data_IF_386243016502
#
_entry.id   IF_386243016502
#
_cell.length_a   1.000
_cell.length_b   1.000
_cell.length_c   1.000
_cell.angle_alpha   90.00
_cell.angle_beta   90.00
_cell.angle_gamma   90.00
#
_symmetry.space_group_name_H-M   'P 1'
#
loop_
_entity.id
_entity.type
_entity.pdbx_description
1 polymer ?
#
# COMPACT_ATOMS: atom_id res chain seq x y z
N UNK A 1 4.53 -11.03 -17.38
CA UNK A 1 4.74 -9.89 -18.15
C UNK A 1 5.66 -9.32 -16.54
N UNK A 2 6.82 -8.74 -16.97
CA UNK A 2 7.58 -8.20 -15.42
C UNK A 2 7.08 -6.81 -15.67
N UNK A 3 6.10 -6.18 -14.93
CA UNK A 3 5.95 -5.10 -14.56
C UNK A 3 7.12 -3.89 -13.89
N UNK A 4 8.18 -4.73 -13.74
CA UNK A 4 9.18 -3.64 -13.10
C UNK A 4 10.59 -4.10 -14.04
N UNK A 5 11.06 -3.01 -14.25
CA UNK A 5 12.32 -2.96 -15.11
C UNK A 5 12.95 -4.11 -14.24
N UNK A 6 13.91 -4.58 -14.91
CA UNK A 6 15.18 -5.39 -14.44
C UNK A 6 15.93 -4.47 -13.44
N UNK A 7 16.04 -5.17 -12.27
CA UNK A 7 16.79 -4.17 -11.73
C UNK A 7 18.18 -3.91 -12.46
N UNK A 8 18.69 -2.59 -12.53
CA UNK A 8 19.78 -1.34 -13.04
C UNK A 8 20.65 -2.24 -13.12
N UNK A 9 21.52 -2.69 -13.88
CA UNK A 9 23.26 -3.63 -13.67
C UNK A 9 23.66 -2.63 -12.43
N UNK A 10 24.08 -3.46 -11.67
CA UNK A 10 24.43 -2.33 -10.51
C UNK A 10 26.13 -1.66 -11.07
N UNK A 11 26.53 -1.84 -12.19
CA UNK A 11 27.28 -1.41 -12.87
C UNK A 11 27.07 -0.21 -13.13
N UNK A 12 25.59 -0.10 -13.58
CA UNK A 12 24.95 1.61 -14.30
C UNK A 12 24.80 2.57 -12.87
N UNK A 13 24.63 3.92 -13.83
CA UNK A 13 24.07 4.92 -12.57
C UNK A 13 22.95 4.38 -12.01
N UNK A 14 22.66 4.95 -11.30
CA UNK A 14 21.55 5.06 -9.76
C UNK A 14 20.58 5.61 -10.67
N UNK A 15 19.49 5.43 -11.35
CA UNK A 15 18.11 5.85 -12.07
C UNK A 15 17.74 7.07 -10.96
N UNK A 16 17.84 8.48 -11.39
CA UNK A 16 17.18 9.82 -10.38
C UNK A 16 16.06 9.74 -10.58
N UNK A 17 15.54 10.00 -11.87
CA UNK A 17 14.22 10.47 -12.17
C UNK A 17 13.73 9.02 -12.50
N UNK A 18 12.56 8.27 -12.44
CA UNK A 18 12.10 6.88 -12.80
C UNK A 18 10.16 7.37 -13.49
N UNK A 19 10.54 7.71 -14.53
CA UNK A 19 8.88 8.11 -15.29
C UNK A 19 8.21 6.79 -15.27
N UNK A 20 8.42 5.69 -15.75
CA UNK A 20 7.94 4.18 -15.57
C UNK A 20 6.51 4.30 -15.17
N UNK A 21 6.66 4.19 -14.31
CA UNK A 21 4.80 4.07 -13.68
C UNK A 21 5.32 4.58 -11.89
N UNK A 22 3.94 4.75 -11.13
CA UNK A 22 3.75 5.66 -9.67
C UNK A 22 3.41 4.12 -8.78
N UNK A 23 3.61 2.71 -9.67
CA UNK A 23 3.66 1.66 -8.66
C UNK A 23 4.77 1.28 -8.14
N UNK A 24 6.20 2.27 -8.44
CA UNK A 24 7.60 2.59 -8.31
C UNK A 24 7.68 3.24 -6.90
N UNK A 25 6.35 3.96 -6.37
CA UNK A 25 7.37 4.73 -5.04
C UNK A 25 7.47 3.84 -4.13
N UNK A 26 7.89 4.77 -2.99
CA UNK A 26 8.42 3.81 -1.60
C UNK A 26 7.91 4.85 -0.57
N UNK A 27 7.65 3.96 0.56
CA UNK A 27 6.83 4.98 1.54
C UNK A 27 7.50 5.87 2.12
N UNK A 28 7.12 6.96 2.65
CA UNK A 28 8.30 8.04 3.17
C UNK A 28 8.70 7.66 4.79
N UNK A 29 9.61 8.18 5.32
CA UNK A 29 9.74 8.32 6.50
C UNK A 29 8.62 7.52 7.49
N UNK A 30 7.45 9.18 7.65
CA UNK A 30 6.24 9.38 8.30
C UNK A 30 5.53 7.72 7.71
N UNK A 31 5.42 7.87 6.82
CA UNK A 31 4.57 6.10 6.76
C UNK A 31 5.30 4.70 7.14
N UNK A 32 6.63 4.69 6.96
CA UNK A 32 7.16 3.77 7.98
C UNK A 32 7.16 4.14 9.21
N UNK A 33 7.38 5.05 9.70
CA UNK A 33 6.95 5.83 11.29
C UNK A 33 5.16 4.89 11.98
N UNK A 34 4.41 5.71 10.86
CA UNK A 34 3.04 4.80 11.70
C UNK A 34 2.76 3.23 11.16
N UNK A 35 3.72 3.04 10.05
CA UNK A 35 3.27 1.36 10.19
C UNK A 35 3.96 0.53 11.15
N UNK A 36 4.78 1.54 11.73
CA UNK A 36 5.82 0.70 12.94
C UNK A 36 5.04 0.72 14.08
N UNK A 37 4.51 1.76 14.58
CA UNK A 37 3.37 1.95 15.62
C UNK A 37 1.98 1.92 15.47
N UNK A 38 1.72 0.99 14.33
CA UNK A 38 0.07 0.75 14.35
C UNK A 38 -0.31 -0.45 15.14
N UNK A 39 -1.42 -0.10 15.54
CA UNK A 39 -1.98 -1.49 16.56
C UNK A 39 -2.56 -2.69 15.56
N UNK A 40 -2.04 -3.84 15.37
CA UNK A 40 -2.25 -4.88 14.57
C UNK A 40 -2.84 -6.25 15.87
N UNK A 41 -3.85 -6.42 14.53
CA UNK A 41 -5.09 -7.33 15.02
C UNK A 41 -5.06 -9.24 13.81
N UNK A 42 -5.86 -9.87 14.61
CA UNK A 42 -6.52 -10.85 13.53
C UNK A 42 -7.48 -10.38 12.52
N UNK A 43 -7.23 -9.74 11.38
CA UNK A 43 -8.20 -9.72 10.33
C UNK A 43 -8.95 -10.35 10.24
N UNK A 44 -8.88 -11.71 10.35
CA UNK A 44 -9.80 -12.96 9.33
C UNK A 44 -10.63 -12.83 10.48
N UNK A 45 -10.65 -12.67 12.04
CA UNK A 45 -12.07 -12.55 13.18
C UNK A 45 -12.61 -10.60 13.03
N UNK A 46 -12.02 -10.10 12.60
CA UNK A 46 -12.31 -8.39 12.57
C UNK A 46 -12.06 -8.28 13.54
N UNK A 47 -10.75 -8.24 14.26
CA UNK A 47 -9.62 -7.97 15.07
C UNK A 47 -8.79 -6.99 15.20
N UNK A 48 -8.41 -6.58 14.01
CA UNK A 48 -7.56 -5.63 13.35
C UNK A 48 -7.75 -3.59 13.33
N UNK A 49 -7.41 -3.31 14.29
CA UNK A 49 -7.84 -1.95 14.36
C UNK A 49 -7.62 -1.09 13.62
N UNK A 50 -6.46 -1.08 12.53
CA UNK A 50 -5.99 -0.34 11.93
C UNK A 50 -6.27 -0.40 10.59
N UNK A 51 -6.88 -1.69 10.12
CA UNK A 51 -7.43 -2.29 9.16
C UNK A 51 -8.95 -1.41 9.05
N UNK A 52 -9.54 -1.92 10.09
CA UNK A 52 -10.66 -0.95 10.42
C UNK A 52 -10.80 0.35 10.58
N UNK A 53 -9.89 0.67 10.72
CA UNK A 53 -10.19 2.12 10.55
C UNK A 53 -9.86 2.92 9.31
N UNK A 54 -8.90 2.02 8.65
CA UNK A 54 -9.04 2.40 7.19
C UNK A 54 -9.73 1.82 6.23
N UNK A 55 -10.90 0.68 6.83
CA UNK A 55 -12.03 0.26 6.12
C UNK A 55 -12.99 1.65 6.29
N UNK A 56 -13.52 1.91 7.17
CA UNK A 56 -14.33 3.04 7.97
C UNK A 56 -14.12 4.14 7.29
N UNK A 57 -12.70 4.84 7.17
CA UNK A 57 -12.41 6.36 6.77
C UNK A 57 -12.99 6.01 5.05
N UNK A 58 -12.63 5.09 3.96
CA UNK A 58 -12.63 4.91 3.43
C UNK A 58 -14.25 4.68 2.43
N UNK A 59 -14.89 4.21 3.18
CA UNK A 59 -16.31 4.09 3.38
C UNK A 59 -17.43 4.73 3.23
N UNK A 60 -16.42 5.79 4.20
CA UNK A 60 -17.14 7.32 4.64
C UNK A 60 -16.85 8.14 3.75
N UNK A 61 -15.62 8.21 2.96
CA UNK A 61 -15.08 9.02 2.48
C UNK A 61 -15.91 8.91 1.02
N UNK A 62 -15.91 7.75 0.24
CA UNK A 62 -16.65 7.51 -0.56
C UNK A 62 -18.25 7.53 -0.53
N UNK A 63 -18.86 7.80 0.45
CA UNK A 63 -20.64 7.45 0.72
C UNK A 63 -20.74 6.33 0.62
N UNK A 64 -20.14 5.46 0.96
CA UNK A 64 -20.37 3.57 1.08
C UNK A 64 -20.66 3.04 2.28
N UNK A 65 -21.87 2.21 2.29
CA UNK A 65 -22.11 1.19 3.54
C UNK A 65 -20.63 0.75 3.68
N UNK A 66 -19.84 0.22 3.05
CA UNK A 66 -18.92 -0.79 4.21
C UNK A 66 -17.57 -0.44 2.79
N UNK A 67 -16.22 -1.02 3.43
CA UNK A 67 -15.21 -0.94 2.18
C UNK A 67 -13.64 -2.33 3.22
N UNK A 68 -13.52 -3.08 2.24
CA UNK A 68 -12.93 -4.28 2.29
C UNK A 68 -11.11 -3.84 2.08
N UNK A 69 -10.24 -3.94 3.03
CA UNK A 69 -9.08 -3.49 2.18
C UNK A 69 -8.27 -5.30 1.65
N UNK A 70 -7.46 -4.91 0.20
CA UNK A 70 -7.33 -6.38 -0.47
C UNK A 70 -5.69 -5.81 -0.75
N UNK A 71 -4.59 -6.99 -0.83
CA UNK A 71 -3.19 -7.19 -0.93
C UNK A 71 -3.35 -5.84 -2.72
N UNK A 72 -4.17 -5.66 -3.44
CA UNK A 72 -3.61 -5.78 -4.76
C UNK A 72 -5.05 -4.89 -4.99
N UNK A 73 -4.83 -4.20 -6.26
CA UNK A 73 -5.69 -3.66 -7.07
C UNK A 73 -6.58 -4.92 -8.29
N UNK A 74 -5.73 -5.58 -8.53
CA UNK A 74 -6.51 -6.56 -9.39
C UNK A 74 -7.12 -7.63 -8.70
N UNK A 75 -7.15 -7.68 -7.04
CA UNK A 75 -7.97 -8.63 -6.53
C UNK A 75 -9.25 -7.86 -5.84
N UNK A 76 -9.31 -6.21 -5.95
CA UNK A 76 -10.39 -5.41 -5.63
C UNK A 76 -11.48 -5.44 -6.65
N UNK A 77 -11.35 -5.77 -7.87
CA UNK A 77 -12.40 -6.11 -9.28
C UNK A 77 -12.72 -7.56 -9.33
#
# INVERSE_FOLDING_TARGET
MRMTPASPDPKLPPVRINLMSDTQTRPTPGMREAMARADVGDEQIGDDPTTLALCERVANLLGKEAAVFLPSGTMCN
#
